data_IF_376266977427
#
_entry.id   IF_376266977427
#
_cell.length_a   1.000
_cell.length_b   1.000
_cell.length_c   1.000
_cell.angle_alpha   90.00
_cell.angle_beta   90.00
_cell.angle_gamma   90.00
#
_symmetry.space_group_name_H-M   'P 1'
#
loop_
_entity.id
_entity.type
_entity.pdbx_description
1 polymer ?
#
# COMPACT_ATOMS: atom_id res chain seq x y z
N UNK A 1 -21.45 33.77 53.70
CA UNK A 1 -20.36 33.39 54.80
C UNK A 1 -18.93 33.65 53.52
N UNK A 2 -18.24 34.28 54.55
CA UNK A 2 -16.64 34.57 54.69
C UNK A 2 -16.25 34.92 53.23
N UNK A 3 -15.30 35.68 52.68
CA UNK A 3 -14.01 36.48 53.76
C UNK A 3 -13.09 35.37 52.44
N UNK A 4 -11.82 35.87 51.76
CA UNK A 4 -11.65 37.27 51.60
C UNK A 4 -10.12 36.88 51.24
N UNK A 5 -9.66 38.29 49.68
CA UNK A 5 -8.57 38.71 49.79
C UNK A 5 -7.07 38.02 49.68
N UNK A 6 -6.40 38.13 48.46
CA UNK A 6 -4.69 37.93 48.12
C UNK A 6 -4.12 38.32 47.17
N UNK A 7 -3.54 39.51 47.21
CA UNK A 7 -2.74 40.12 46.21
C UNK A 7 -1.25 39.13 45.88
N UNK A 8 -0.38 39.88 44.83
CA UNK A 8 0.97 39.73 44.74
C UNK A 8 1.54 38.83 44.19
N UNK A 9 2.76 38.69 43.02
CA UNK A 9 3.23 39.64 42.24
C UNK A 9 4.77 38.86 41.41
N UNK A 10 5.34 39.71 40.92
CA UNK A 10 6.17 39.67 39.40
C UNK A 10 7.52 38.86 40.05
N UNK A 11 8.24 37.89 39.17
CA UNK A 11 9.51 38.16 38.33
C UNK A 11 9.72 36.58 37.76
N UNK A 12 10.13 37.33 36.45
CA UNK A 12 11.46 37.47 36.20
C UNK A 12 12.76 36.64 36.35
N UNK A 13 13.57 35.83 35.15
CA UNK A 13 14.77 34.66 34.69
C UNK A 13 14.74 34.08 33.15
N UNK A 14 15.93 35.45 32.73
CA UNK A 14 17.24 34.69 32.48
C UNK A 14 17.66 33.66 31.72
N UNK A 15 18.37 34.11 30.02
CA UNK A 15 19.04 33.81 29.41
C UNK A 15 20.10 33.58 30.07
N UNK A 16 21.24 31.87 29.62
CA UNK A 16 22.34 31.71 29.34
C UNK A 16 22.83 31.22 28.55
N UNK A 17 23.90 31.91 27.79
CA UNK A 17 24.97 31.45 26.96
C UNK A 17 25.91 30.61 26.92
N UNK A 18 26.34 29.86 26.77
CA UNK A 18 28.10 29.34 27.23
C UNK A 18 28.46 29.19 25.89
N UNK A 19 30.08 29.58 25.44
CA UNK A 19 30.86 29.83 24.62
C UNK A 19 31.66 28.76 25.34
N UNK A 20 32.68 28.09 24.62
CA UNK A 20 33.49 27.64 24.78
C UNK A 20 34.56 27.09 23.53
N UNK A 21 36.30 27.89 23.31
CA UNK A 21 37.19 27.40 22.36
C UNK A 21 38.91 26.58 22.86
N UNK A 22 39.10 25.96 21.80
CA UNK A 22 40.39 26.00 21.81
C UNK A 22 41.28 25.10 21.47
N UNK A 23 42.03 24.64 20.57
CA UNK A 23 43.01 23.54 19.93
C UNK A 23 44.03 23.26 20.55
N UNK A 24 44.77 22.34 20.43
CA UNK A 24 46.31 22.22 20.74
C UNK A 24 46.99 21.13 19.77
N UNK A 25 48.23 20.73 19.38
CA UNK A 25 48.48 20.12 17.72
C UNK A 25 49.38 18.89 18.31
N UNK A 26 49.73 17.91 17.07
CA UNK A 26 51.15 17.58 16.80
C UNK A 26 51.07 15.79 16.16
N UNK A 27 50.83 15.72 14.88
CA UNK A 27 52.16 14.68 14.50
C UNK A 27 51.69 13.76 13.64
N UNK A 28 52.37 13.50 12.30
CA UNK A 28 52.37 13.04 11.22
C UNK A 28 53.10 11.21 11.29
N UNK A 29 52.18 10.53 10.47
CA UNK A 29 52.97 9.12 10.55
C UNK A 29 52.10 8.53 8.97
N UNK A 30 52.91 8.19 8.05
CA UNK A 30 52.56 7.74 7.13
C UNK A 30 51.99 5.83 7.49
N UNK A 31 50.76 5.78 7.32
CA UNK A 31 50.35 4.15 7.05
C UNK A 31 48.63 3.73 6.80
N UNK A 32 49.61 3.13 5.27
CA UNK A 32 47.97 2.66 4.78
C UNK A 32 46.98 1.78 6.18
N UNK A 33 45.95 1.97 5.70
CA UNK A 33 44.64 1.07 6.49
C UNK A 33 43.70 1.85 5.88
N UNK A 34 42.80 1.30 5.25
CA UNK A 34 41.35 1.26 5.01
C UNK A 34 40.93 0.30 6.09
N UNK A 35 40.41 1.24 6.96
CA UNK A 35 39.57 0.55 8.12
C UNK A 35 39.70 1.34 9.34
N UNK A 36 40.03 2.67 9.72
CA UNK A 36 39.76 3.14 11.25
C UNK A 36 38.98 4.25 10.91
N UNK A 37 37.30 4.25 11.07
CA UNK A 37 36.80 5.39 10.96
C UNK A 37 37.46 6.27 12.14
N UNK A 38 37.58 7.55 12.17
CA UNK A 38 38.44 8.63 13.00
C UNK A 38 36.77 8.94 13.81
N UNK A 39 37.41 9.10 15.34
CA UNK A 39 36.85 9.44 16.32
C UNK A 39 36.03 11.18 15.57
N UNK A 40 35.04 11.16 15.85
CA UNK A 40 34.79 12.66 15.14
C UNK A 40 33.99 12.92 13.63
N UNK A 41 34.09 11.78 12.73
CA UNK A 41 34.01 11.49 11.15
C UNK A 41 32.12 11.86 11.73
N UNK A 42 32.03 13.06 11.84
CA UNK A 42 30.32 13.22 11.70
C UNK A 42 30.11 12.97 9.93
N UNK A 43 28.40 12.01 9.72
CA UNK A 43 28.54 12.04 8.51
C UNK A 43 28.49 13.40 7.68
N UNK A 44 28.91 13.27 6.51
CA UNK A 44 29.03 14.56 5.30
C UNK A 44 27.94 15.15 5.49
N UNK A 45 27.35 16.43 5.50
CA UNK A 45 26.23 17.06 5.14
C UNK A 45 25.95 16.75 3.66
N UNK A 46 24.58 16.29 3.75
CA UNK A 46 24.46 16.01 1.78
C UNK A 46 24.24 17.18 1.38
N UNK A 47 24.25 18.48 1.57
CA UNK A 47 24.37 19.85 0.50
C UNK A 47 25.29 19.97 0.05
N UNK A 48 26.58 18.82 0.82
CA UNK A 48 27.50 19.12 0.01
C UNK A 48 27.94 18.01 -0.97
N UNK A 49 27.60 17.05 -1.21
CA UNK A 49 27.50 16.26 -2.29
C UNK A 49 26.43 16.76 -3.47
N UNK A 50 27.04 16.20 -4.57
CA UNK A 50 25.72 16.09 -5.51
C UNK A 50 24.64 16.02 -5.60
N UNK A 51 23.54 16.69 -6.13
CA UNK A 51 22.28 16.71 -6.04
C UNK A 51 21.65 15.45 -6.28
N UNK A 52 22.11 14.56 -6.94
CA UNK A 52 21.64 13.12 -7.42
C UNK A 52 22.21 12.40 -6.32
N UNK A 53 23.32 12.66 -5.78
CA UNK A 53 23.41 11.70 -4.37
C UNK A 53 22.69 12.06 -2.82
N UNK A 54 22.50 13.19 -3.10
CA UNK A 54 21.75 13.92 -1.88
C UNK A 54 19.98 13.21 -1.92
N UNK A 55 19.65 13.13 -3.39
CA UNK A 55 18.46 12.98 -3.24
C UNK A 55 18.00 11.25 -3.29
N UNK A 56 19.35 10.58 -4.16
CA UNK A 56 19.34 8.77 -4.09
C UNK A 56 19.40 9.03 -2.73
N UNK A 57 19.77 8.85 -1.60
CA UNK A 57 20.00 8.77 -0.40
C UNK A 57 18.82 9.33 0.45
N UNK A 58 18.23 10.47 -0.21
CA UNK A 58 16.96 10.45 1.00
C UNK A 58 15.52 9.67 0.08
N UNK A 59 15.83 9.24 -1.00
CA UNK A 59 14.69 8.26 -1.49
C UNK A 59 14.36 7.21 -1.04
N UNK A 60 15.22 6.72 0.30
CA UNK A 60 14.89 5.78 0.96
C UNK A 60 14.20 5.78 2.00
N UNK A 61 13.81 6.95 2.35
CA UNK A 61 12.96 7.92 3.21
C UNK A 61 11.66 7.50 3.11
N UNK A 62 10.81 7.78 3.98
CA UNK A 62 9.27 7.82 4.35
C UNK A 62 8.77 8.88 4.15
N UNK A 63 7.69 9.33 3.80
CA UNK A 63 7.09 10.88 3.71
C UNK A 63 7.19 11.46 5.00
N UNK A 64 7.39 10.96 6.23
CA UNK A 64 7.00 11.56 7.57
C UNK A 64 8.95 11.91 7.67
N UNK A 65 9.75 10.96 7.50
CA UNK A 65 11.09 11.16 7.51
C UNK A 65 11.44 12.63 6.21
N UNK A 66 10.93 12.41 5.47
CA UNK A 66 11.95 12.92 4.27
C UNK A 66 10.68 14.70 4.64
N UNK A 67 9.68 14.77 5.65
CA UNK A 67 8.96 15.63 6.44
C UNK A 67 10.28 16.60 7.29
N UNK A 68 10.90 15.38 8.30
CA UNK A 68 11.67 15.81 8.76
C UNK A 68 13.18 16.34 8.94
N UNK A 69 13.62 15.52 6.96
CA UNK A 69 14.61 16.10 6.62
C UNK A 69 14.60 17.12 6.02
N UNK A 70 13.42 17.65 5.48
CA UNK A 70 13.24 18.66 4.90
C UNK A 70 13.46 20.26 5.82
N UNK A 71 13.74 20.00 7.15
CA UNK A 71 13.88 21.40 7.84
C UNK A 71 15.22 21.40 7.69
N UNK A 72 16.23 20.22 7.39
CA UNK A 72 17.91 20.71 7.45
C UNK A 72 18.41 20.87 5.59
N UNK A 73 17.28 19.75 5.29
CA UNK A 73 17.80 19.83 3.64
C UNK A 73 17.00 19.97 2.84
N UNK A 74 16.17 21.41 2.61
CA UNK A 74 15.00 21.63 2.42
C UNK A 74 14.68 21.31 0.43
N UNK A 75 15.69 22.08 -0.34
CA UNK A 75 15.62 22.16 -1.68
C UNK A 75 15.72 20.63 -1.73
N UNK A 76 16.75 19.60 -1.05
CA UNK A 76 16.46 18.35 -1.86
C UNK A 76 15.39 17.37 -1.09
N UNK A 77 14.86 17.31 0.25
CA UNK A 77 14.21 16.70 0.26
C UNK A 77 12.56 16.72 -0.15
N UNK A 78 12.26 18.05 -0.86
CA UNK A 78 11.14 18.40 -1.59
C UNK A 78 11.14 18.42 -2.75
N UNK A 79 12.22 17.85 -3.64
CA UNK A 79 12.40 17.40 -4.34
C UNK A 79 11.56 16.62 -5.21
N UNK A 80 10.87 17.18 -6.33
CA UNK A 80 9.74 16.11 -7.06
C UNK A 80 9.77 14.82 -7.13
N UNK A 81 11.33 14.41 -7.56
CA UNK A 81 11.55 12.94 -8.23
C UNK A 81 11.50 11.65 -6.81
N UNK A 82 11.70 12.57 -5.28
CA UNK A 82 11.31 11.86 -4.32
C UNK A 82 9.87 11.24 -4.27
N UNK A 83 9.23 12.26 -3.87
CA UNK A 83 7.52 12.48 -3.83
C UNK A 83 6.66 11.90 -4.94
N UNK A 84 7.09 11.81 -6.13
CA UNK A 84 6.31 10.93 -7.16
C UNK A 84 7.39 9.48 -6.98
N UNK A 85 8.28 9.02 -6.81
CA UNK A 85 8.70 7.73 -6.24
C UNK A 85 7.78 7.19 -4.96
N UNK A 86 7.73 7.99 -4.03
CA UNK A 86 6.41 7.97 -3.05
C UNK A 86 5.19 7.67 -3.40
N UNK A 87 4.43 8.48 -4.00
CA UNK A 87 3.18 8.05 -4.48
C UNK A 87 3.13 7.16 -5.29
N UNK A 88 4.28 6.57 -6.66
CA UNK A 88 4.17 5.51 -7.20
C UNK A 88 4.27 4.31 -6.68
N UNK A 89 5.40 4.74 -5.28
CA UNK A 89 5.59 2.78 -4.35
C UNK A 89 4.28 2.50 -4.15
N UNK A 90 3.60 3.84 -3.43
CA UNK A 90 2.60 3.57 -2.12
C UNK A 90 1.06 3.36 -3.03
N UNK A 91 1.08 3.87 -4.13
CA UNK A 91 -0.05 3.63 -4.91
C UNK A 91 0.37 3.69 -6.84
N UNK A 92 0.79 2.72 -7.03
CA UNK A 92 1.23 2.20 -8.34
C UNK A 92 0.30 2.69 -9.71
N UNK A 93 -0.80 2.99 -9.36
CA UNK A 93 -2.00 3.18 -10.46
C UNK A 93 -2.63 4.48 -10.18
N UNK A 94 -3.09 5.77 -10.53
CA UNK A 94 -3.89 6.88 -10.31
C UNK A 94 -3.99 7.23 -11.26
N UNK A 95 -5.11 7.74 -11.74
CA UNK A 95 -5.69 8.00 -13.46
C UNK A 95 -5.16 10.03 -13.43
N UNK A 96 -4.60 10.26 -12.73
CA UNK A 96 -4.01 12.04 -12.63
C UNK A 96 -2.51 11.26 -13.31
N UNK A 97 -1.90 10.14 -12.71
CA UNK A 97 -0.61 9.88 -12.95
C UNK A 97 -0.62 9.64 -14.78
N UNK A 98 -1.05 9.67 -15.51
CA UNK A 98 -1.73 9.71 -17.21
C UNK A 98 -2.05 11.10 -17.66
N UNK A 99 -2.23 11.97 -17.06
CA UNK A 99 -3.18 12.92 -17.73
C UNK A 99 -1.68 13.88 -17.84
N UNK A 100 -1.82 15.82 -18.14
CA UNK A 100 -0.92 15.67 -18.75
C UNK A 100 -1.27 17.08 -17.47
N UNK A 101 -0.48 17.24 -16.34
CA UNK A 101 -0.13 17.95 -15.23
C UNK A 101 -0.29 19.69 -15.53
N UNK A 102 -0.79 20.43 -14.89
CA UNK A 102 -0.86 21.50 -14.74
C UNK A 102 0.52 22.56 -14.22
N UNK A 103 1.13 23.67 -14.46
CA UNK A 103 2.63 23.62 -13.89
C UNK A 103 2.65 24.63 -12.64
N UNK A 104 1.55 24.24 -11.97
CA UNK A 104 1.22 24.13 -10.63
C UNK A 104 1.30 22.65 -9.72
N UNK A 105 1.43 21.69 -10.33
CA UNK A 105 1.85 20.28 -10.14
C UNK A 105 2.82 20.10 -9.26
N UNK A 106 2.29 19.52 -8.17
CA UNK A 106 3.39 18.92 -7.12
C UNK A 106 2.50 17.41 -6.69
N UNK A 107 3.85 16.59 -6.55
CA UNK A 107 3.99 15.09 -6.11
C UNK A 107 3.47 14.67 -4.55
N UNK A 108 4.44 15.90 -4.27
CA UNK A 108 4.07 16.39 -2.86
C UNK A 108 2.83 16.85 -2.20
N UNK A 109 2.37 17.62 -3.06
CA UNK A 109 0.76 17.64 -2.71
C UNK A 109 -0.06 16.58 -3.17
N UNK A 110 0.28 16.02 -3.64
CA UNK A 110 -0.48 14.68 -4.51
C UNK A 110 -0.75 13.65 -3.65
N UNK A 111 0.76 13.10 -3.02
CA UNK A 111 1.05 12.64 -1.58
C UNK A 111 0.12 12.47 -0.98
N UNK A 112 0.26 14.18 0.02
CA UNK A 112 -0.54 14.45 0.91
C UNK A 112 -2.43 14.29 0.70
N UNK A 113 -3.11 14.20 -0.56
CA UNK A 113 -4.09 13.95 -1.08
C UNK A 113 -4.42 12.74 -0.88
N UNK A 114 -3.68 12.03 -1.40
CA UNK A 114 -3.72 10.37 -1.63
C UNK A 114 -3.73 9.82 -0.28
N UNK A 115 -2.98 10.07 0.77
CA UNK A 115 -2.73 9.81 1.55
C UNK A 115 -3.92 9.94 2.72
N UNK A 116 -4.40 11.28 2.63
CA UNK A 116 -5.99 12.15 3.03
C UNK A 116 -7.17 11.39 2.42
N UNK A 117 -7.12 10.83 1.13
CA UNK A 117 -8.04 10.13 0.28
C UNK A 117 -8.10 8.74 0.86
N UNK A 118 -6.93 7.94 0.97
CA UNK A 118 -7.06 6.86 1.56
C UNK A 118 -7.57 6.35 2.85
N UNK A 119 -6.79 7.26 3.83
CA UNK A 119 -7.14 7.74 5.16
C UNK A 119 -9.14 7.81 5.46
N UNK A 120 -9.14 8.65 4.85
CA UNK A 120 -10.83 8.88 4.46
C UNK A 120 -12.00 7.13 3.64
N UNK A 121 -11.12 6.70 2.66
CA UNK A 121 -11.57 5.55 2.56
C UNK A 121 -11.55 4.65 3.77
N UNK A 122 -10.29 4.51 4.57
CA UNK A 122 -10.27 3.58 5.42
C UNK A 122 -11.44 3.99 6.71
N UNK A 123 -12.49 4.91 6.44
CA UNK A 123 -13.40 5.58 7.45
C UNK A 123 -14.68 5.08 7.15
N UNK A 124 -14.65 5.81 5.94
CA UNK A 124 -16.14 5.66 4.85
C UNK A 124 -15.30 5.69 3.60
N UNK A 125 -15.64 4.30 2.93
CA UNK A 125 -14.78 3.90 1.62
C UNK A 125 -15.64 4.49 0.51
N UNK A 126 -16.86 4.86 0.69
CA UNK A 126 -17.83 5.95 -0.18
C UNK A 126 -17.62 7.46 -0.70
N UNK A 127 -17.08 8.00 0.68
CA UNK A 127 -16.05 9.21 1.39
C UNK A 127 -15.26 9.44 0.75
N UNK A 128 -14.53 7.80 0.95
CA UNK A 128 -12.88 8.52 0.25
C UNK A 128 -12.94 7.91 -0.67
N UNK A 129 -13.37 7.52 -1.63
CA UNK A 129 -13.19 7.09 -3.19
C UNK A 129 -14.03 8.81 -3.97
N UNK A 130 -15.43 9.11 -3.30
CA UNK A 130 -15.86 10.18 -3.72
C UNK A 130 -14.80 11.39 -3.27
N UNK A 131 -13.51 11.34 -2.58
CA UNK A 131 -12.73 12.73 -2.18
C UNK A 131 -11.66 12.53 -3.54
N UNK A 132 -11.50 11.03 -3.75
CA UNK A 132 -10.42 11.23 -4.88
C UNK A 132 -10.56 11.57 -5.94
N UNK A 133 -12.16 11.52 -6.43
CA UNK A 133 -12.84 12.00 -8.18
C UNK A 133 -12.78 13.19 -7.84
N UNK A 134 -13.54 14.16 -6.27
CA UNK A 134 -13.41 15.34 -6.40
C UNK A 134 -12.03 16.28 -6.52
N UNK A 135 -10.85 15.18 -5.95
CA UNK A 135 -9.33 16.06 -6.34
C UNK A 135 -9.23 15.77 -8.11
N UNK A 136 -9.65 15.24 -8.50
CA UNK A 136 -9.05 14.47 -9.78
C UNK A 136 -8.32 13.57 -10.06
N UNK A 137 -7.98 12.89 -8.88
CA UNK A 137 -7.07 11.70 -9.02
C UNK A 137 -7.28 10.53 -9.60
N UNK A 138 -8.44 10.17 -8.93
CA UNK A 138 -9.21 8.78 -9.91
C UNK A 138 -10.03 9.54 -11.04
N UNK A 139 -10.34 8.79 -11.60
CA UNK A 139 -11.67 8.92 -12.54
C UNK A 139 -12.95 7.98 -11.99
N UNK A 140 -14.17 8.40 -12.13
CA UNK A 140 -14.99 7.78 -11.19
C UNK A 140 -15.56 6.61 -12.38
N UNK A 141 -15.03 5.38 -12.64
CA UNK A 141 -15.21 3.86 -13.44
C UNK A 141 -15.05 3.26 -12.85
N UNK A 142 -15.50 1.98 -13.36
CA UNK A 142 -14.82 0.58 -12.38
C UNK A 142 -13.64 0.44 -12.66
N UNK A 143 -13.11 0.92 -13.74
CA UNK A 143 -11.90 -0.11 -14.72
C UNK A 143 -11.05 0.95 -13.94
N UNK A 144 -10.76 2.01 -13.89
CA UNK A 144 -9.63 3.15 -13.39
C UNK A 144 -10.08 2.82 -11.55
N UNK A 145 -11.01 2.64 -10.93
CA UNK A 145 -11.06 1.70 -9.48
C UNK A 145 -10.54 1.29 -9.27
N UNK A 146 -10.24 -0.23 -10.01
CA UNK A 146 -10.64 -1.46 -9.70
C UNK A 146 -8.83 -1.69 -9.75
N UNK A 147 -8.16 -0.81 -10.81
CA UNK A 147 -5.93 -0.76 -11.12
C UNK A 147 -5.84 0.14 -9.96
N UNK A 148 -6.54 0.94 -9.43
CA UNK A 148 -6.42 1.87 -8.53
C UNK A 148 -5.72 0.95 -7.21
N UNK A 149 -7.03 0.16 -6.65
CA UNK A 149 -7.28 -1.00 -5.21
C UNK A 149 -6.51 -1.75 -5.60
N UNK A 150 -6.07 -2.08 -6.88
CA UNK A 150 -5.03 -3.66 -7.00
C UNK A 150 -3.99 -3.11 -6.91
N UNK A 151 -3.49 -1.94 -7.29
CA UNK A 151 -2.06 -1.34 -6.84
C UNK A 151 -1.59 -0.78 -5.60
N UNK A 152 -2.46 -0.61 -4.48
CA UNK A 152 -1.61 0.12 -3.26
C UNK A 152 -2.20 -0.60 -2.39
N UNK A 153 -1.58 -1.38 -1.25
CA UNK A 153 -1.94 -1.71 -0.01
C UNK A 153 -2.62 -0.94 1.15
N UNK A 154 -2.37 0.41 0.83
CA UNK A 154 -2.85 1.19 1.85
C UNK A 154 -4.22 1.24 2.58
N UNK A 155 -5.26 0.76 1.46
CA UNK A 155 -6.42 0.21 2.14
C UNK A 155 -6.90 -0.41 2.84
N UNK A 156 -7.50 -0.09 3.75
CA UNK A 156 -8.18 -1.32 5.00
C UNK A 156 -8.84 -2.13 4.32
N UNK A 157 -8.87 -3.88 4.74
CA UNK A 157 -9.72 -4.54 4.39
C UNK A 157 -11.08 -5.15 4.43
N UNK A 158 -10.98 -3.88 5.47
CA UNK A 158 -12.42 -4.19 5.89
C UNK A 158 -13.27 -3.12 4.78
N UNK A 159 -12.82 -2.29 5.20
CA UNK A 159 -13.60 -0.96 4.59
C UNK A 159 -13.51 -1.30 2.46
N UNK A 160 -12.58 -2.02 2.37
CA UNK A 160 -12.59 -2.79 1.34
C UNK A 160 -13.68 -3.52 0.78
N UNK A 161 -13.50 -4.29 1.45
CA UNK A 161 -14.92 -5.60 1.19
C UNK A 161 -16.21 -4.66 1.31
N UNK A 162 -16.43 -3.82 2.30
CA UNK A 162 -17.53 -3.19 1.92
C UNK A 162 -17.76 -2.50 0.48
N UNK A 163 -16.93 -1.95 0.15
CA UNK A 163 -16.84 -0.73 -1.16
C UNK A 163 -17.25 -2.16 -1.60
N UNK A 164 -16.75 -3.42 -2.30
CA UNK A 164 -16.57 -4.06 -3.34
C UNK A 164 -17.86 -5.15 -2.60
N UNK A 165 -18.64 -5.36 -2.26
CA UNK A 165 -19.95 -5.94 -2.11
C UNK A 165 -20.90 -4.86 -2.52
N UNK A 166 -21.18 -3.71 -2.35
CA UNK A 166 -22.02 -2.76 -3.18
C UNK A 166 -21.33 -2.38 -4.45
N UNK A 167 -20.06 -2.20 -5.09
CA UNK A 167 -19.76 -2.13 -5.97
C UNK A 167 -19.30 -3.21 -6.60
N UNK A 168 -20.08 -4.36 -7.24
CA UNK A 168 -19.54 -5.25 -7.89
C UNK A 168 -19.53 -5.43 -9.48
N UNK A 169 -19.14 -4.06 -9.98
CA UNK A 169 -18.97 -3.66 -10.94
C UNK A 169 -17.28 -3.12 -10.71
N UNK A 170 -16.85 -2.74 -9.79
CA UNK A 170 -15.47 -2.70 -9.44
C UNK A 170 -14.90 -4.08 -9.27
N UNK A 171 -15.52 -4.62 -8.61
CA UNK A 171 -15.11 -6.15 -8.14
C UNK A 171 -14.63 -7.25 -9.56
N UNK A 172 -15.31 -6.35 -10.49
CA UNK A 172 -15.30 -7.49 -11.76
C UNK A 172 -13.91 -6.93 -12.18
N UNK A 173 -14.29 -5.91 -12.16
CA UNK A 173 -12.96 -5.13 -12.89
C UNK A 173 -11.37 -5.57 -12.08
N UNK A 174 -11.51 -5.66 -11.05
CA UNK A 174 -10.39 -5.72 -9.94
C UNK A 174 -10.05 -7.73 -10.03
N UNK A 175 -11.01 -8.49 -10.63
CA UNK A 175 -10.86 -9.95 -10.46
C UNK A 175 -9.87 -9.98 -11.89
N UNK A 176 -10.34 -9.10 -13.14
CA UNK A 176 -9.73 -9.39 -14.40
C UNK A 176 -8.77 -9.29 -14.24
N UNK A 177 -7.98 -8.02 -13.06
CA UNK A 177 -6.45 -7.73 -13.00
C UNK A 177 -5.46 -8.81 -12.43
N UNK A 178 -6.09 -9.78 -11.96
CA UNK A 178 -5.63 -11.24 -11.66
C UNK A 178 -5.27 -12.53 -12.95
N UNK A 179 -4.13 -12.48 -12.68
CA UNK A 179 -3.48 -13.76 -13.59
C UNK A 179 -2.93 -15.02 -13.41
N UNK A 180 -4.24 -15.70 -13.68
CA UNK A 180 -4.13 -17.32 -12.69
C UNK A 180 -3.75 -18.18 -14.06
N UNK A 181 -3.14 -18.04 -15.28
CA UNK A 181 -2.21 -18.60 -16.06
C UNK A 181 -1.74 -19.87 -15.45
N UNK A 182 -1.64 -21.45 -15.77
CA UNK A 182 -0.60 -22.26 -15.66
C UNK A 182 -0.44 -22.39 -13.87
N UNK A 183 -1.84 -21.76 -13.03
CA UNK A 183 -1.50 -22.04 -11.20
C UNK A 183 -2.15 -23.20 -11.51
N UNK A 184 -1.86 -23.85 -9.85
CA UNK A 184 -3.13 -25.05 -9.28
C UNK A 184 -3.92 -23.87 -8.40
N UNK A 185 -5.14 -24.79 -9.05
CA UNK A 185 -6.34 -24.30 -8.66
C UNK A 185 -6.12 -23.96 -7.02
N UNK A 186 -6.35 -24.40 -6.11
CA UNK A 186 -5.62 -24.30 -4.78
C UNK A 186 -4.90 -23.17 -4.56
N UNK A 187 -3.63 -22.73 -5.31
CA UNK A 187 -2.98 -22.02 -5.10
C UNK A 187 -3.19 -20.51 -5.57
N UNK A 188 -4.00 -20.55 -6.93
CA UNK A 188 -4.88 -19.43 -7.37
C UNK A 188 -5.88 -18.48 -6.33
N UNK A 189 -6.77 -19.82 -5.55
CA UNK A 189 -7.75 -19.22 -5.20
C UNK A 189 -6.94 -18.39 -3.42
N UNK A 190 -6.06 -19.19 -3.14
CA UNK A 190 -5.35 -18.95 -1.86
C UNK A 190 -4.35 -17.14 -2.31
N UNK A 191 -4.23 -16.70 -3.52
CA UNK A 191 -3.47 -15.73 -4.37
C UNK A 191 -4.52 -14.93 -4.34
N UNK A 192 -5.88 -14.97 -4.52
CA UNK A 192 -7.06 -14.60 -4.97
C UNK A 192 -7.51 -14.12 -3.52
N UNK A 193 -7.65 -14.90 -2.61
CA UNK A 193 -8.71 -14.86 -0.82
C UNK A 193 -6.97 -13.66 -0.42
N UNK A 194 -5.88 -14.12 -0.71
CA UNK A 194 -4.81 -12.73 0.07
C UNK A 194 -4.81 -11.35 -0.21
N UNK A 195 -5.59 -11.04 -1.44
CA UNK A 195 -6.04 -9.10 -1.82
C UNK A 195 -7.26 -8.81 -1.19
N UNK A 196 -8.45 -9.55 -1.54
CA UNK A 196 -9.24 -9.05 -1.06
C UNK A 196 -10.14 -9.68 0.22
N UNK A 197 -9.35 -10.45 1.10
CA UNK A 197 -9.67 -11.57 2.20
C UNK A 197 -11.18 -11.54 2.10
N UNK A 198 -11.08 -13.38 2.73
CA UNK A 198 -11.93 -14.18 2.55
C UNK A 198 -13.24 -13.33 3.86
N UNK A 199 -14.63 -13.68 3.72
CA UNK A 199 -15.81 -13.45 4.64
C UNK A 199 -15.31 -14.33 5.81
N UNK A 200 -15.41 -13.77 6.99
CA UNK A 200 -15.95 -14.81 7.99
C UNK A 200 -17.13 -15.89 7.81
N UNK A 201 -18.24 -14.90 7.89
CA UNK A 201 -19.50 -15.64 7.46
C UNK A 201 -19.71 -15.68 6.01
N UNK A 202 -20.70 -17.12 5.88
CA UNK A 202 -20.96 -17.54 4.87
C UNK A 202 -22.21 -16.37 4.28
N UNK A 203 -22.07 -15.75 3.22
CA UNK A 203 -22.88 -15.15 2.49
C UNK A 203 -22.96 -14.97 1.07
N UNK A 204 -23.75 -13.99 0.70
CA UNK A 204 -23.80 -13.88 -0.48
C UNK A 204 -22.71 -13.39 -1.45
N UNK A 205 -21.85 -12.69 -0.61
CA UNK A 205 -20.48 -12.02 -0.79
C UNK A 205 -19.71 -12.65 -1.57
N UNK A 206 -19.57 -13.82 -0.37
CA UNK A 206 -18.15 -14.93 -0.58
C UNK A 206 -18.39 -15.75 -1.60
N UNK A 207 -20.02 -15.89 -2.18
CA UNK A 207 -20.43 -16.93 -3.14
C UNK A 207 -19.86 -16.24 -4.32
N UNK A 208 -20.41 -15.15 -4.53
CA UNK A 208 -20.05 -14.00 -5.32
C UNK A 208 -18.47 -14.15 -5.85
N UNK A 209 -17.44 -13.83 -4.65
CA UNK A 209 -16.26 -14.12 -4.85
C UNK A 209 -15.60 -15.00 -5.53
N UNK A 210 -16.26 -16.68 -4.74
CA UNK A 210 -15.75 -17.68 -5.37
C UNK A 210 -16.24 -18.09 -6.65
N UNK A 211 -17.58 -17.46 -7.59
CA UNK A 211 -18.43 -17.90 -9.07
C UNK A 211 -17.26 -16.65 -9.55
N UNK A 212 -16.85 -15.35 -9.16
CA UNK A 212 -16.05 -14.37 -9.95
C UNK A 212 -14.86 -15.35 -10.33
N UNK A 213 -13.68 -15.94 -8.85
CA UNK A 213 -12.64 -16.23 -9.10
C UNK A 213 -12.56 -17.56 -10.07
N UNK A 214 -13.72 -17.69 -10.02
CA UNK A 214 -13.87 -19.90 -10.98
C UNK A 214 -13.84 -19.06 -12.30
N UNK A 215 -14.85 -17.95 -12.45
CA UNK A 215 -14.93 -17.79 -13.87
C UNK A 215 -13.55 -17.17 -15.13
N UNK A 216 -12.87 -16.67 -13.44
CA UNK A 216 -11.61 -15.93 -13.98
C UNK A 216 -9.87 -16.77 -13.85
N UNK A 217 -10.30 -18.03 -13.79
CA UNK A 217 -9.31 -18.91 -13.67
C UNK A 217 -10.01 -19.99 -14.63
N UNK A 218 -10.99 -20.52 -15.48
CA UNK A 218 -11.07 -20.92 -16.48
C UNK A 218 -10.62 -19.93 -18.11
N UNK A 219 -11.09 -18.94 -17.46
CA UNK A 219 -10.87 -17.78 -18.65
C UNK A 219 -8.77 -17.48 -18.96
N UNK A 220 -8.28 -17.82 -17.98
CA UNK A 220 -6.64 -17.71 -17.41
C UNK A 220 -6.03 -19.43 -18.00
N UNK A 221 -6.82 -20.38 -18.13
CA UNK A 221 -7.11 -21.60 -18.20
C UNK A 221 -7.80 -22.08 -19.50
N UNK A 222 -7.89 -21.69 -20.64
CA UNK A 222 -8.85 -22.27 -21.91
C UNK A 222 -8.70 -24.07 -21.93
N UNK A 223 -7.21 -24.02 -22.26
CA UNK A 223 -6.77 -25.17 -22.72
C UNK A 223 -6.82 -26.34 -21.99
N UNK A 224 -7.22 -25.85 -20.54
CA UNK A 224 -7.81 -26.70 -19.42
C UNK A 224 -9.17 -26.80 -19.46
N UNK A 225 -10.03 -26.09 -19.54
CA UNK A 225 -11.36 -25.33 -19.27
C UNK A 225 -11.73 -26.26 -20.42
N UNK A 226 -11.58 -25.85 -21.87
CA UNK A 226 -12.00 -27.00 -22.71
C UNK A 226 -11.42 -28.26 -22.88
N UNK A 227 -10.62 -29.09 -22.41
CA UNK A 227 -10.28 -30.32 -21.81
C UNK A 227 -11.29 -31.60 -21.13
N UNK A 228 -11.88 -30.20 -19.76
CA UNK A 228 -12.49 -30.59 -19.14
C UNK A 228 -14.38 -30.21 -19.43
N UNK A 229 -14.51 -29.74 -20.32
CA UNK A 229 -15.97 -29.64 -20.83
C UNK A 229 -16.57 -28.61 -20.24
N UNK A 230 -15.83 -27.41 -19.38
CA UNK A 230 -16.39 -26.32 -18.57
C UNK A 230 -16.69 -25.00 -19.54
N UNK A 231 -17.31 -24.10 -18.91
CA UNK A 231 -17.98 -23.15 -19.26
C UNK A 231 -17.46 -21.88 -18.92
N UNK A 232 -16.43 -21.50 -19.32
CA UNK A 232 -15.42 -20.22 -18.81
C UNK A 232 -16.31 -19.18 -18.06
N UNK A 233 -18.14 -18.90 -18.31
CA UNK A 233 -19.14 -18.21 -18.06
C UNK A 233 -19.95 -18.69 -16.86
N UNK A 234 -20.53 -20.07 -17.07
CA UNK A 234 -21.01 -20.87 -15.93
C UNK A 234 -20.55 -21.77 -15.13
N UNK A 235 -19.30 -21.91 -15.27
CA UNK A 235 -18.73 -22.97 -14.37
C UNK A 235 -18.29 -22.27 -12.75
N UNK A 236 -18.70 -23.34 -12.17
CA UNK A 236 -18.71 -23.17 -10.50
C UNK A 236 -17.75 -23.83 -10.10
N UNK A 237 -16.93 -23.41 -9.07
CA UNK A 237 -15.41 -23.80 -8.46
C UNK A 237 -15.87 -25.35 -7.84
N UNK A 238 -16.98 -26.04 -7.39
CA UNK A 238 -17.06 -27.15 -7.30
C UNK A 238 -16.89 -28.29 -8.95
N UNK A 239 -17.95 -27.37 -9.68
CA UNK A 239 -17.10 -27.76 -11.08
C UNK A 239 -15.73 -28.23 -11.61
N UNK A 240 -14.86 -27.20 -11.27
CA UNK A 240 -13.49 -27.58 -11.66
C UNK A 240 -13.26 -28.39 -11.01
N UNK A 241 -13.17 -28.36 -9.45
CA UNK A 241 -12.74 -29.17 -8.53
C UNK A 241 -13.04 -30.77 -8.89
N UNK A 242 -14.30 -30.51 -9.10
CA UNK A 242 -14.86 -32.57 -9.63
C UNK A 242 -14.20 -33.20 -10.80
N UNK A 243 -13.62 -32.33 -11.44
CA UNK A 243 -13.11 -32.62 -12.67
C UNK A 243 -12.12 -32.60 -13.18
N UNK A 244 -10.90 -31.92 -11.87
CA UNK A 244 -9.65 -31.86 -11.81
C UNK A 244 -9.24 -33.29 -10.90
N UNK A 245 -10.26 -33.29 -10.27
CA UNK A 245 -9.59 -34.78 -9.07
C UNK A 245 -11.21 -35.78 -8.86
N UNK A 246 -11.06 -36.68 -9.93
CA UNK A 246 -12.49 -37.54 -9.94
C UNK A 246 -12.55 -38.49 -8.73
N UNK A 247 -11.55 -38.84 -8.18
CA UNK A 247 -11.23 -39.69 -6.97
C UNK A 247 -12.02 -38.93 -6.16
N UNK A 248 -12.00 -37.45 -6.09
CA UNK A 248 -13.12 -37.01 -4.89
C UNK A 248 -14.51 -37.14 -5.22
N UNK A 249 -14.66 -38.03 -6.34
CA UNK A 249 -16.04 -38.13 -6.02
C UNK A 249 -16.71 -39.14 -4.55
N UNK A 250 -17.44 -38.12 -3.66
CA UNK A 250 -17.96 -38.88 -3.30
C UNK A 250 -17.81 -38.15 -1.05
N UNK A 251 -16.71 -37.44 -1.81
CA UNK A 251 -16.40 -36.82 0.09
C UNK A 251 -16.33 -35.33 0.05
N UNK A 252 -16.50 -34.67 -0.95
CA UNK A 252 -16.61 -33.02 -1.09
C UNK A 252 -17.84 -32.57 -1.29
N UNK A 253 -18.79 -32.80 -0.46
CA UNK A 253 -19.91 -31.11 -0.20
C UNK A 253 -19.59 -30.21 0.15
N UNK A 254 -18.30 -29.49 -0.54
CA UNK A 254 -17.92 -28.47 0.14
C UNK A 254 -17.35 -27.49 -0.52
N UNK A 255 -18.25 -26.49 -1.25
CA UNK A 255 -17.67 -24.97 -1.22
C UNK A 255 -17.50 -24.96 0.25
N UNK A 256 -17.78 -25.13 1.08
CA UNK A 256 -17.33 -24.88 2.39
C UNK A 256 -16.06 -25.25 2.79
N UNK A 257 -16.28 -26.46 2.98
CA UNK A 257 -14.30 -27.46 3.58
C UNK A 257 -13.14 -26.92 2.56
N UNK A 258 -13.37 -26.73 1.40
CA UNK A 258 -12.09 -26.91 0.29
C UNK A 258 -11.79 -25.24 0.66
N UNK A 259 -12.38 -24.28 0.63
CA UNK A 259 -11.93 -22.53 1.12
C UNK A 259 -11.57 -22.58 2.21
N UNK A 260 -12.16 -23.15 2.99
CA UNK A 260 -12.12 -23.10 5.11
C UNK A 260 -10.61 -23.69 4.95
N UNK A 261 -9.86 -25.08 4.56
CA UNK A 261 -9.17 -25.64 4.39
C UNK A 261 -7.61 -24.79 3.44
N UNK A 262 -7.67 -24.29 2.36
CA UNK A 262 -7.10 -23.89 1.84
C UNK A 262 -6.60 -22.37 1.87
N UNK A 263 -7.81 -21.86 3.23
CA UNK A 263 -7.61 -20.63 3.85
C UNK A 263 -6.71 -20.52 5.05
N UNK A 264 -7.21 -21.72 5.89
CA UNK A 264 -6.62 -22.07 7.06
C UNK A 264 -4.92 -22.37 7.29
N UNK A 265 -5.09 -22.68 6.31
CA UNK A 265 -3.15 -23.17 6.01
C UNK A 265 -2.65 -21.44 6.37
N UNK A 266 -3.31 -20.63 6.00
CA UNK A 266 -2.69 -19.44 6.97
C UNK A 266 -2.67 -19.00 8.41
N UNK A 267 -3.09 -19.94 8.72
CA UNK A 267 -3.10 -20.25 10.92
C UNK A 267 -2.32 -20.80 11.85
N UNK A 268 -1.61 -21.78 11.13
CA UNK A 268 -0.43 -22.56 11.36
C UNK A 268 -1.15 -22.94 12.42
N UNK A 269 -2.59 -23.37 12.87
CA UNK A 269 -2.53 -24.30 13.92
C UNK A 269 -2.73 -25.61 13.57
N UNK A 270 -1.61 -26.12 13.42
CA UNK A 270 -1.51 -27.54 14.65
C UNK A 270 -1.49 -27.99 15.38
#
# INVERSE_FOLDING_TARGET
MGQGLGRAGRQAGRRSTAVYSASGPGQVGLGTTWGRRRPGARFPDLGLLPPELGVEILSHLNATDLCLASCVWHELATAEPLWQGLCKSNWGYCTIYHRRHSVDFSYRHLYLQLDEGCLTFNADPFEGIGYLFSRGILADNAQEIGRFIFSTETLHWQSLRLFLDRRRDVLDELVKLHNFANQFLPNALRQFFQSIRAPEERGEFLEALITKFSQRFCACNLALTCKLGLSPVMTRYQDILLRCNPALNGHLTLTHEVCYYSVEFRMGLK
#
